data_IF_834107467908
#
_entry.id   IF_834107467908
#
_cell.length_a   1.000
_cell.length_b   1.000
_cell.length_c   1.000
_cell.angle_alpha   90.00
_cell.angle_beta   90.00
_cell.angle_gamma   90.00
#
_symmetry.space_group_name_H-M   'P 1'
#
loop_
_entity.id
_entity.type
_entity.pdbx_description
1 polymer ?
#
# COMPACT_ATOMS: atom_id res chain seq x y z
N UNK A 1 -29.80 -10.77 18.04
CA UNK A 1 -28.31 -11.07 18.04
C UNK A 1 -28.30 -10.51 19.47
N UNK A 2 -27.90 -11.14 20.50
CA UNK A 2 -28.13 -10.65 22.17
C UNK A 2 -27.00 -9.82 22.37
N UNK A 3 -27.03 -8.90 23.64
CA UNK A 3 -25.80 -7.53 23.45
C UNK A 3 -24.68 -8.23 23.18
N UNK A 4 -24.49 -9.51 24.14
CA UNK A 4 -22.67 -10.00 24.10
C UNK A 4 -22.04 -10.61 22.93
N UNK A 5 -23.03 -10.86 22.06
CA UNK A 5 -23.13 -11.05 20.38
C UNK A 5 -22.61 -10.14 19.55
N UNK A 6 -23.45 -9.19 20.05
CA UNK A 6 -22.62 -7.50 19.43
C UNK A 6 -21.25 -6.94 19.65
N UNK A 7 -21.11 -7.22 21.02
CA UNK A 7 -19.64 -6.83 21.74
C UNK A 7 -18.45 -8.04 21.41
N UNK A 8 -18.87 -9.40 20.50
CA UNK A 8 -17.56 -10.17 20.61
C UNK A 8 -17.89 -9.37 18.87
N UNK A 9 -18.41 -9.27 17.67
CA UNK A 9 -18.48 -9.04 16.75
C UNK A 9 -17.62 -7.59 16.75
N UNK A 10 -17.87 -7.10 17.62
CA UNK A 10 -17.09 -5.59 17.29
C UNK A 10 -15.80 -5.52 17.42
N UNK A 11 -15.41 -6.52 19.51
CA UNK A 11 -13.77 -6.90 19.07
C UNK A 11 -13.39 -7.63 17.81
N UNK A 12 -13.73 -8.62 17.48
CA UNK A 12 -13.55 -9.22 16.25
C UNK A 12 -13.11 -8.08 14.93
N UNK A 13 -14.43 -6.99 15.30
CA UNK A 13 -13.76 -6.08 13.57
C UNK A 13 -12.67 -5.20 14.11
N UNK A 14 -12.58 -4.54 15.62
CA UNK A 14 -11.64 -4.20 15.80
C UNK A 14 -10.10 -4.63 15.60
N UNK A 15 -10.17 -6.02 16.09
CA UNK A 15 -8.80 -7.25 15.73
C UNK A 15 -8.22 -6.70 14.17
N UNK A 16 -9.36 -6.72 13.23
CA UNK A 16 -9.03 -7.34 11.98
C UNK A 16 -8.64 -5.91 11.26
N UNK A 17 -8.92 -4.57 12.14
CA UNK A 17 -8.49 -3.43 11.60
C UNK A 17 -7.27 -3.10 11.73
N UNK A 18 -6.52 -3.55 13.30
CA UNK A 18 -5.52 -3.62 13.71
C UNK A 18 -4.40 -3.85 12.46
N UNK A 19 -4.86 -5.39 12.25
CA UNK A 19 -4.32 -6.23 11.65
C UNK A 19 -4.50 -5.55 9.87
N UNK A 20 -5.10 -5.31 9.77
CA UNK A 20 -5.09 -4.52 8.40
C UNK A 20 -4.24 -3.42 8.29
N UNK A 21 -3.98 -2.06 9.36
CA UNK A 21 -3.04 -1.57 9.65
C UNK A 21 -1.47 -1.41 9.61
N UNK A 22 -1.22 -2.74 10.98
CA UNK A 22 0.04 -3.36 10.84
C UNK A 22 0.33 -3.58 9.10
N UNK A 23 -0.60 -4.57 8.48
CA UNK A 23 -0.19 -4.63 7.22
C UNK A 23 0.00 -3.79 6.31
N UNK A 24 -0.63 -2.31 6.26
CA UNK A 24 -0.75 -1.10 5.52
C UNK A 24 0.62 -1.11 6.02
N UNK A 25 1.05 -0.63 6.77
CA UNK A 25 3.07 -0.22 7.56
C UNK A 25 3.75 -1.02 6.71
N UNK A 26 3.43 -2.29 7.10
CA UNK A 26 4.70 -3.06 6.11
C UNK A 26 4.48 -3.02 4.75
N UNK A 27 3.59 -3.01 3.73
CA UNK A 27 3.37 -2.51 2.75
C UNK A 27 3.96 -1.65 2.01
N UNK A 28 4.33 -0.50 2.97
CA UNK A 28 4.49 0.85 2.91
C UNK A 28 6.31 0.85 3.18
N UNK A 29 6.05 0.08 3.75
CA UNK A 29 8.01 -0.23 4.64
C UNK A 29 8.31 -0.83 3.06
N UNK A 30 7.89 -2.13 2.88
CA UNK A 30 8.14 -2.40 1.55
C UNK A 30 8.90 -2.04 0.45
N UNK A 31 7.75 -1.20 0.43
CA UNK A 31 7.86 -0.03 -1.06
C UNK A 31 8.62 0.75 -1.30
N UNK A 32 8.38 1.14 0.00
CA UNK A 32 10.06 2.51 0.15
C UNK A 32 11.36 1.57 0.17
N UNK A 33 11.44 0.43 0.84
CA UNK A 33 12.78 -0.21 0.86
C UNK A 33 12.89 -0.51 -0.79
N UNK A 34 12.21 -0.78 -2.06
CA UNK A 34 12.27 -1.24 -3.30
C UNK A 34 12.38 -0.52 -4.10
N UNK A 35 11.61 1.04 -3.70
CA UNK A 35 12.03 1.99 -4.02
C UNK A 35 13.75 2.56 -3.63
N UNK A 36 14.38 2.52 -2.97
CA UNK A 36 15.26 3.17 -2.49
C UNK A 36 16.47 2.05 -2.91
N UNK A 37 16.56 0.77 -3.10
CA UNK A 37 17.04 -0.11 -3.55
C UNK A 37 16.68 -0.27 -5.31
N UNK A 38 16.03 0.12 -6.20
CA UNK A 38 15.80 0.60 -7.38
C UNK A 38 17.10 2.04 -7.65
N UNK A 39 16.67 3.24 -6.71
CA UNK A 39 17.46 4.48 -7.16
C UNK A 39 18.93 3.88 -6.54
N UNK A 40 19.05 3.35 -5.71
CA UNK A 40 20.76 2.72 -5.37
C UNK A 40 20.89 1.93 -6.56
N UNK A 41 20.63 1.18 -6.88
CA UNK A 41 21.09 -0.12 -8.07
C UNK A 41 21.12 0.96 -9.64
N UNK A 42 20.20 2.44 -9.76
CA UNK A 42 20.40 2.76 -11.29
C UNK A 42 21.03 3.18 -10.98
N UNK A 43 21.83 4.13 -9.97
CA UNK A 43 22.45 4.91 -9.74
C UNK A 43 24.05 4.46 -10.18
N UNK A 44 24.12 3.23 -9.22
CA UNK A 44 25.29 3.09 -9.51
C UNK A 44 25.40 2.02 -11.41
N UNK A 45 24.41 1.40 -11.56
CA UNK A 45 24.25 1.13 -13.33
C UNK A 45 24.52 2.14 -14.14
N UNK A 46 23.75 3.57 -13.90
CA UNK A 46 24.08 4.71 -15.00
C UNK A 46 25.76 5.30 -14.66
N UNK A 47 25.99 4.66 -13.44
CA UNK A 47 28.17 5.30 -13.63
C UNK A 47 29.06 4.14 -14.10
N UNK A 48 28.16 3.11 -14.39
CA UNK A 48 29.34 2.11 -15.03
C UNK A 48 28.88 2.04 -16.57
N UNK A 49 27.75 2.63 -16.87
CA UNK A 49 27.21 2.23 -18.28
C UNK A 49 27.74 2.88 -19.04
N UNK A 50 28.50 2.52 -20.33
CA UNK A 50 29.35 3.30 -21.27
C UNK A 50 27.92 3.58 -22.40
N UNK A 51 28.28 4.19 -23.38
CA UNK A 51 27.24 4.33 -24.35
C UNK A 51 27.81 5.97 -25.31
N UNK A 52 27.55 5.86 -26.40
CA UNK A 52 27.77 6.89 -27.38
C UNK A 52 27.17 8.54 -27.00
N UNK A 53 26.07 8.33 -26.08
CA UNK A 53 24.96 9.59 -25.74
C UNK A 53 24.25 9.01 -24.60
N UNK A 54 24.22 10.07 -23.76
CA UNK A 54 23.48 9.66 -22.48
C UNK A 54 21.82 8.90 -22.41
N UNK A 55 21.25 8.74 -23.86
CA UNK A 55 20.35 7.71 -24.24
C UNK A 55 20.21 6.19 -24.02
N UNK A 56 21.41 6.31 -24.85
CA UNK A 56 22.02 4.90 -25.10
C UNK A 56 22.51 4.73 -23.25
N UNK A 57 23.42 5.47 -22.87
CA UNK A 57 23.68 4.80 -21.28
C UNK A 57 22.98 4.64 -19.95
N UNK A 58 21.46 5.30 -20.42
CA UNK A 58 20.38 5.12 -19.42
C UNK A 58 19.76 3.61 -19.95
N UNK A 59 19.41 3.26 -21.38
CA UNK A 59 18.78 2.39 -21.92
C UNK A 59 19.95 1.17 -20.80
N UNK A 60 21.13 1.16 -21.16
CA UNK A 60 21.95 -0.03 -20.82
C UNK A 60 21.86 0.03 -18.93
N UNK A 61 21.90 1.33 -18.72
CA UNK A 61 21.38 1.52 -17.30
C UNK A 61 20.37 0.83 -16.37
N UNK A 62 18.87 0.88 -17.11
CA UNK A 62 17.80 0.65 -17.14
C UNK A 62 17.28 -0.87 -17.48
N UNK A 63 18.18 -1.68 -18.58
CA UNK A 63 18.34 -3.27 -18.50
C UNK A 63 19.10 -3.21 -17.46
N UNK A 64 20.03 -3.47 -16.63
CA UNK A 64 21.02 -3.74 -15.51
C UNK A 64 20.30 -4.02 -14.22
N UNK A 65 19.32 -2.88 -14.18
CA UNK A 65 18.30 -2.68 -12.58
C UNK A 65 16.80 -3.05 -13.20
N UNK A 66 16.49 -4.30 -14.18
CA UNK A 66 15.20 -4.42 -14.41
C UNK A 66 14.64 -5.30 -13.48
N UNK A 67 15.72 -6.10 -12.46
CA UNK A 67 14.74 -6.88 -11.35
C UNK A 67 14.67 -5.98 -10.15
N UNK A 68 15.32 -4.43 -9.91
CA UNK A 68 15.01 -3.97 -8.74
C UNK A 68 13.45 -3.30 -9.43
N UNK A 69 13.51 -2.41 -10.56
CA UNK A 69 12.93 -2.00 -10.64
C UNK A 69 11.35 -2.92 -10.98
N UNK A 70 10.80 -3.81 -11.20
CA UNK A 70 10.31 -4.58 -11.39
C UNK A 70 9.15 -4.80 -9.54
N UNK A 71 10.45 -5.18 -9.03
CA UNK A 71 10.44 -5.77 -7.53
C UNK A 71 9.40 -4.46 -6.98
N UNK A 72 10.32 -3.00 -6.89
CA UNK A 72 9.86 -1.51 -6.96
C UNK A 72 8.02 -1.46 -7.08
N UNK A 73 7.86 -1.87 -8.61
CA UNK A 73 6.69 -1.79 -8.98
C UNK A 73 5.33 -2.47 -9.27
N UNK A 74 5.68 -3.96 -8.37
CA UNK A 74 4.75 -4.89 -7.36
C UNK A 74 4.55 -4.17 -6.08
N UNK A 75 5.55 -3.94 -5.52
CA UNK A 75 5.67 -3.55 -3.72
C UNK A 75 4.43 -2.16 -4.12
N UNK A 76 4.99 -1.63 -4.93
CA UNK A 76 3.71 -0.18 -5.08
C UNK A 76 2.21 -0.62 -5.56
N UNK A 77 2.15 -0.99 -6.53
CA UNK A 77 1.29 -2.05 -6.63
C UNK A 77 0.30 -2.61 -5.66
N UNK A 78 1.02 -3.57 -4.77
CA UNK A 78 0.60 -3.87 -3.54
C UNK A 78 -0.16 -2.78 -2.90
N UNK A 79 0.77 -2.26 -1.98
CA UNK A 79 0.45 -0.76 -1.81
C UNK A 79 -0.68 0.30 -1.97
N UNK A 80 -0.80 0.37 -3.21
CA UNK A 80 -2.17 1.10 -3.82
C UNK A 80 -3.33 0.42 -4.01
N UNK A 81 -3.39 -1.09 -4.13
CA UNK A 81 -4.58 -1.95 -3.94
C UNK A 81 -4.61 -2.19 -2.16
N UNK A 82 -3.64 -2.26 -1.33
CA UNK A 82 -4.37 -1.73 0.03
C UNK A 82 -4.99 -0.92 0.41
N UNK A 83 -4.03 0.66 0.32
CA UNK A 83 -4.80 1.80 0.27
C UNK A 83 -6.18 1.81 -0.21
N UNK A 84 -6.62 1.87 -1.22
CA UNK A 84 -7.88 1.38 -2.15
C UNK A 84 -8.70 0.91 -0.84
N UNK A 85 -8.46 -0.18 -0.81
CA UNK A 85 -9.69 -0.75 0.43
C UNK A 85 -9.77 -0.53 1.60
N UNK A 86 -8.21 0.05 2.68
CA UNK A 86 -8.62 0.99 3.36
C UNK A 86 -9.84 1.97 3.04
N UNK A 87 -9.53 2.90 1.85
CA UNK A 87 -10.40 4.06 1.83
C UNK A 87 -12.01 3.65 1.80
N UNK A 88 -12.49 2.10 0.64
CA UNK A 88 -13.41 1.56 0.93
C UNK A 88 -14.29 1.27 2.55
N UNK A 89 -13.90 0.83 3.07
CA UNK A 89 -13.74 -0.36 4.91
C UNK A 89 -14.51 1.81 5.12
N UNK A 90 -13.69 2.98 5.09
CA UNK A 90 -13.45 4.12 5.50
C UNK A 90 -14.90 4.38 5.16
N UNK A 91 -15.08 4.19 3.50
CA UNK A 91 -16.00 4.89 3.60
C UNK A 91 -17.56 4.13 4.27
N UNK A 92 -17.51 2.74 4.01
CA UNK A 92 -18.13 1.75 4.57
C UNK A 92 -18.64 2.26 6.21
N UNK A 93 -17.67 2.51 6.53
CA UNK A 93 -17.80 3.02 8.46
C UNK A 93 -18.45 4.08 8.46
N UNK A 94 -18.83 5.38 7.73
CA UNK A 94 -18.80 6.78 8.04
C UNK A 94 -20.37 6.57 7.42
N UNK A 95 -20.82 5.35 6.18
CA UNK A 95 -22.13 5.02 6.20
C UNK A 95 -23.06 4.59 6.96
N UNK A 96 -22.29 4.03 8.00
CA UNK A 96 -23.18 2.93 9.09
C UNK A 96 -23.37 4.28 10.10
N UNK A 97 -22.23 4.71 10.27
CA UNK A 97 -22.38 6.29 11.22
C UNK A 97 -23.49 7.15 10.84
N UNK A 98 -23.66 7.67 9.62
CA UNK A 98 -24.84 8.24 9.21
C UNK A 98 -25.77 7.59 9.14
N UNK A 99 -26.06 6.26 9.15
CA UNK A 99 -27.16 5.81 9.33
C UNK A 99 -27.25 5.59 10.93
N UNK A 100 -26.93 5.22 11.64
CA UNK A 100 -27.04 5.05 12.81
C UNK A 100 -27.59 6.70 13.62
N UNK A 101 -26.98 7.73 13.23
CA UNK A 101 -27.28 8.97 13.49
C UNK A 101 -28.77 9.41 13.61
N UNK A 102 -28.86 9.10 11.94
CA UNK A 102 -30.24 8.77 11.55
C UNK A 102 -31.30 8.25 11.95
N UNK A 103 -30.67 7.27 12.39
CA UNK A 103 -32.47 6.42 12.89
C UNK A 103 -32.13 7.01 14.32
N UNK A 104 -31.45 7.06 15.21
CA UNK A 104 -31.84 8.29 16.56
C UNK A 104 -32.64 9.42 16.51
N UNK A 105 -32.57 10.25 15.09
CA UNK A 105 -33.69 11.39 14.97
C UNK A 105 -34.74 10.76 14.70
N UNK A 106 -35.34 9.72 14.17
CA UNK A 106 -36.41 8.58 13.49
C UNK A 106 -36.83 8.39 15.18
N UNK A 107 -36.68 8.11 16.13
CA UNK A 107 -36.45 7.35 17.49
C UNK A 107 -37.51 8.60 18.55
#
# INVERSE_FOLDING_TARGET
>A
MGVGELEAELVRLMRSLEDGVDLLVELDLTAARAKSAYETAMARALLRSEGANAELRKAAALLMCQPELDSRDVAEIALRAARRRADIVHVQVDSIRSMIVNARHFS
#
